data_IF_324797278924
#
_entry.id   IF_324797278924
#
_cell.length_a   1.000
_cell.length_b   1.000
_cell.length_c   1.000
_cell.angle_alpha   90.00
_cell.angle_beta   90.00
_cell.angle_gamma   90.00
#
_symmetry.space_group_name_H-M   'P 1'
#
loop_
_entity.id
_entity.type
_entity.pdbx_description
1 polymer ?
#
# COMPACT_ATOMS: atom_id res chain seq x y z
N UNK A 1 -3.71 -3.79 -18.72
CA UNK A 1 -2.67 -3.82 -17.86
C UNK A 1 -3.71 -4.04 -16.84
N UNK A 2 -3.51 -4.40 -15.84
CA UNK A 2 -4.08 -4.66 -14.18
C UNK A 2 -4.78 -3.61 -13.75
N UNK A 3 -4.81 -3.68 -12.44
CA UNK A 3 -5.56 -2.18 -11.72
C UNK A 3 -4.94 -1.30 -11.37
N UNK A 4 -4.95 -0.11 -11.84
CA UNK A 4 -4.45 1.33 -11.53
C UNK A 4 -5.36 2.23 -10.28
N UNK A 5 -4.49 1.90 -9.22
CA UNK A 5 -4.72 2.86 -8.21
C UNK A 5 -3.26 4.01 -8.04
N UNK A 6 -4.44 4.78 -7.17
CA UNK A 6 -3.72 6.18 -6.57
C UNK A 6 -3.16 6.05 -5.44
N UNK A 7 -2.42 6.63 -4.67
CA UNK A 7 -2.49 7.32 -3.06
C UNK A 7 -2.85 8.27 -2.70
N UNK A 8 -3.80 7.70 -1.65
CA UNK A 8 -3.87 9.45 -0.66
C UNK A 8 -3.34 9.42 0.51
N UNK A 9 -2.37 10.23 1.08
CA UNK A 9 -1.67 10.46 2.32
C UNK A 9 -2.81 10.98 3.41
N UNK A 10 -2.93 9.55 3.95
CA UNK A 10 -3.55 9.91 5.19
C UNK A 10 -2.78 10.73 6.53
N UNK A 11 -2.99 12.00 6.00
CA UNK A 11 -1.77 12.68 7.42
C UNK A 11 -2.59 14.38 7.03
N UNK A 12 -1.89 14.97 8.70
CA UNK A 12 -2.47 16.02 8.70
C UNK A 12 -1.57 16.81 8.55
N UNK A 13 -0.61 16.75 7.70
CA UNK A 13 0.68 17.48 7.68
C UNK A 13 0.95 17.63 6.48
N UNK A 14 1.32 19.07 5.16
CA UNK A 14 1.97 19.10 4.77
C UNK A 14 3.55 18.31 4.11
N UNK A 15 4.05 18.42 3.07
CA UNK A 15 5.67 18.38 2.86
C UNK A 15 6.58 17.03 3.16
N UNK A 16 5.21 16.08 2.62
CA UNK A 16 6.07 14.30 2.63
C UNK A 16 6.79 13.96 1.52
N UNK A 17 7.01 15.16 0.68
CA UNK A 17 7.46 15.12 -0.84
C UNK A 17 8.45 16.21 -1.58
N UNK A 18 8.52 16.99 -0.35
CA UNK A 18 9.50 18.49 -0.73
C UNK A 18 8.99 19.47 -1.71
N UNK A 19 7.75 19.40 -1.92
CA UNK A 19 6.76 20.30 -2.74
C UNK A 19 5.44 20.50 -2.67
N UNK A 20 5.05 19.64 -1.22
CA UNK A 20 3.67 19.81 -1.38
C UNK A 20 2.92 20.49 0.12
N UNK A 21 3.01 21.58 -0.29
CA UNK A 21 3.10 22.86 0.64
C UNK A 21 1.54 23.20 0.89
N UNK A 22 0.58 22.49 0.32
CA UNK A 22 -0.85 22.70 0.14
C UNK A 22 -1.29 22.69 1.76
N UNK A 23 -2.53 24.09 2.00
CA UNK A 23 -3.12 24.41 3.16
C UNK A 23 -3.75 23.37 2.98
N UNK A 24 -4.90 23.13 4.11
CA UNK A 24 -6.13 22.04 4.51
C UNK A 24 -5.77 21.21 4.77
N UNK A 25 -4.28 20.59 4.86
CA UNK A 25 -4.10 19.12 5.46
C UNK A 25 -4.86 18.70 6.33
N UNK A 26 -5.68 17.36 6.79
CA UNK A 26 -6.98 17.54 7.82
C UNK A 26 -8.18 17.35 7.50
N UNK A 27 -8.28 18.57 6.56
CA UNK A 27 -9.50 18.62 5.96
C UNK A 27 -10.08 17.86 5.43
N UNK A 28 -11.39 17.15 5.76
CA UNK A 28 -12.26 16.07 5.27
C UNK A 28 -12.51 16.49 3.75
N UNK A 29 -12.87 17.62 3.78
CA UNK A 29 -12.99 17.96 2.20
C UNK A 29 -12.02 18.02 1.22
N UNK A 30 -10.90 18.29 1.56
CA UNK A 30 -9.84 18.11 0.98
C UNK A 30 -9.42 16.54 0.39
N UNK A 31 -9.73 15.37 1.44
CA UNK A 31 -9.54 14.06 1.63
C UNK A 31 -11.07 13.51 0.16
N UNK A 32 -11.69 14.11 0.55
CA UNK A 32 -13.26 13.82 -0.39
C UNK A 32 -12.79 14.33 -1.62
N UNK A 33 -12.11 15.76 -2.28
CA UNK A 33 -11.84 16.22 -3.47
C UNK A 33 -10.45 15.19 -3.92
N UNK A 34 -9.77 14.80 -3.22
CA UNK A 34 -9.29 13.71 -4.12
C UNK A 34 -9.45 12.60 -4.33
N UNK A 35 -10.46 12.24 -3.66
CA UNK A 35 -11.26 10.67 -3.79
C UNK A 35 -12.17 10.97 -5.39
N UNK A 36 -12.96 11.64 -5.10
CA UNK A 36 -13.11 12.41 -6.79
C UNK A 36 -12.49 12.37 -7.43
N UNK A 37 -10.67 13.21 -7.58
CA UNK A 37 -10.69 13.57 -8.70
C UNK A 37 -10.02 11.94 -9.07
N UNK A 38 -9.54 11.08 -7.95
CA UNK A 38 -9.47 9.76 -8.31
C UNK A 38 -10.48 8.89 -9.36
N UNK A 39 -11.87 8.99 -9.10
CA UNK A 39 -12.69 8.68 -10.10
C UNK A 39 -12.54 9.24 -10.99
N UNK A 40 -12.92 10.97 -11.21
CA UNK A 40 -13.07 11.77 -12.45
C UNK A 40 -11.97 11.32 -13.56
N UNK A 41 -10.53 10.97 -13.15
CA UNK A 41 -9.54 10.79 -13.93
C UNK A 41 -9.17 9.10 -14.38
N UNK A 42 -9.84 8.42 -14.01
CA UNK A 42 -10.10 6.96 -14.38
C UNK A 42 -9.43 6.42 -13.36
N UNK A 43 -9.07 6.67 -12.53
CA UNK A 43 -8.06 5.81 -11.76
C UNK A 43 -9.35 4.39 -10.86
N UNK A 44 -8.60 3.60 -10.69
CA UNK A 44 -9.49 2.47 -9.63
C UNK A 44 -10.20 2.50 -8.36
N UNK A 45 -8.99 3.30 -7.45
CA UNK A 45 -9.58 3.50 -6.09
C UNK A 45 -8.33 4.30 -6.01
N UNK A 46 -8.09 3.95 -4.62
CA UNK A 46 -6.73 4.42 -3.80
C UNK A 46 -5.93 3.74 -2.55
N UNK A 47 -5.12 3.71 -2.49
CA UNK A 47 -4.38 3.32 -1.16
C UNK A 47 -4.44 4.63 -0.04
N UNK A 48 -5.15 4.18 1.19
CA UNK A 48 -5.11 5.12 2.54
C UNK A 48 -3.89 4.34 3.58
N UNK A 49 -3.12 5.19 4.02
CA UNK A 49 -1.77 4.82 4.41
C UNK A 49 -2.23 5.14 6.01
N UNK A 50 -1.89 3.79 6.64
CA UNK A 50 -2.02 3.77 8.14
C UNK A 50 -1.04 4.36 8.69
N UNK A 51 -0.80 4.81 10.55
CA UNK A 51 0.13 4.95 11.01
C UNK A 51 0.01 5.66 12.38
N UNK A 52 0.65 5.57 13.28
CA UNK A 52 0.13 6.59 15.04
C UNK A 52 0.68 7.84 14.16
N UNK A 53 -0.35 8.79 15.03
CA UNK A 53 -0.77 9.99 14.83
C UNK A 53 -0.79 10.46 13.29
N UNK A 54 -2.04 9.49 12.58
CA UNK A 54 -2.45 9.49 11.30
C UNK A 54 -4.05 9.58 11.86
N UNK A 55 -4.88 10.32 10.94
CA UNK A 55 -6.36 9.73 10.98
C UNK A 55 -6.51 7.64 10.75
N UNK A 56 -7.50 7.16 11.75
CA UNK A 56 -7.99 6.44 11.42
C UNK A 56 -8.11 5.68 10.16
N UNK A 57 -7.55 5.05 9.34
CA UNK A 57 -7.52 5.02 7.80
C UNK A 57 -9.33 4.47 7.81
N UNK A 58 -9.75 3.48 8.64
CA UNK A 58 -11.16 2.64 8.23
C UNK A 58 -12.25 3.79 8.56
N UNK A 59 -12.57 4.76 9.18
CA UNK A 59 -13.25 5.84 9.30
C UNK A 59 -12.74 6.70 8.50
N UNK A 60 -12.20 7.50 7.95
CA UNK A 60 -11.55 7.70 6.65
C UNK A 60 -11.85 7.52 5.50
N UNK A 61 -11.57 6.00 5.75
CA UNK A 61 -12.31 5.43 4.05
C UNK A 61 -13.72 5.32 3.74
N UNK A 62 -14.63 4.97 4.89
CA UNK A 62 -15.49 5.05 4.85
C UNK A 62 -16.36 6.68 4.63
N UNK A 63 -15.58 7.50 5.20
CA UNK A 63 -16.42 9.20 4.98
C UNK A 63 -16.21 9.31 3.33
N UNK A 64 -14.78 8.65 2.61
CA UNK A 64 -14.69 8.91 1.60
C UNK A 64 -15.48 7.57 0.47
N UNK A 65 -15.52 6.85 0.41
CA UNK A 65 -16.43 6.15 -0.15
C UNK A 65 -17.88 5.67 -0.17
N UNK A 66 -18.52 6.80 0.96
CA UNK A 66 -19.89 7.37 1.24
C UNK A 66 -20.34 8.74 0.60
N UNK A 67 -18.58 9.58 -0.16
CA UNK A 67 -19.02 10.64 -1.47
C UNK A 67 -18.75 10.01 -2.83
N UNK A 68 -18.00 8.66 -2.98
CA UNK A 68 -17.74 8.35 -4.18
C UNK A 68 -18.93 7.37 -4.95
N UNK A 69 -18.49 7.13 -5.98
CA UNK A 69 -19.49 6.29 -6.39
C UNK A 69 -19.06 5.10 -7.04
N UNK A 70 -17.57 5.24 -7.54
CA UNK A 70 -16.68 3.68 -8.17
C UNK A 70 -15.23 3.66 -7.15
N UNK A 71 -15.13 4.48 -6.24
CA UNK A 71 -13.74 4.97 -5.86
C UNK A 71 -13.70 3.67 -5.03
N UNK A 72 -12.47 2.85 -4.75
CA UNK A 72 -12.30 1.74 -3.81
C UNK A 72 -11.30 2.16 -3.06
N UNK A 73 -11.76 2.07 -1.87
CA UNK A 73 -10.80 2.29 -0.80
C UNK A 73 -9.88 1.18 -0.26
N UNK A 74 -9.00 1.52 -0.87
CA UNK A 74 -7.89 -0.29 -0.07
C UNK A 74 -7.18 0.29 0.86
N UNK A 75 -7.79 -0.19 2.24
CA UNK A 75 -7.63 0.57 3.53
C UNK A 75 -6.69 -0.23 3.85
N UNK A 76 -5.49 0.83 4.58
CA UNK A 76 -4.29 0.11 5.44
C UNK A 76 -4.72 -0.47 6.93
N UNK A 77 -4.77 -1.36 7.41
CA UNK A 77 -5.17 -2.27 8.73
C UNK A 77 -4.00 -2.47 9.49
N UNK A 78 -3.76 -2.69 10.20
CA UNK A 78 -2.77 -3.44 11.31
C UNK A 78 -3.59 -4.70 12.37
N UNK A 79 -2.83 -5.72 12.33
CA UNK A 79 -4.00 -6.94 13.26
C UNK A 79 -3.79 -7.05 14.28
N UNK A 80 -2.43 -6.30 14.50
CA UNK A 80 -2.68 -5.71 16.61
C UNK A 80 -3.56 -4.60 16.99
N UNK A 81 -4.32 -3.99 16.10
CA UNK A 81 -5.57 -2.99 17.01
C UNK A 81 -7.21 -3.57 17.09
N UNK A 82 -6.92 -4.93 15.64
CA UNK A 82 -8.37 -5.29 15.53
C UNK A 82 -8.51 -6.83 15.77
N UNK A 83 -9.54 -6.89 16.68
CA UNK A 83 -10.07 -8.41 16.68
C UNK A 83 -10.69 -8.90 15.14
N UNK A 84 -10.25 -9.88 15.09
CA UNK A 84 -10.52 -10.44 13.57
C UNK A 84 -11.92 -10.29 13.35
N UNK A 85 -12.74 -10.75 14.24
CA UNK A 85 -14.27 -10.99 14.34
C UNK A 85 -14.76 -9.62 13.87
N UNK A 86 -14.06 -8.45 14.79
CA UNK A 86 -15.01 -7.44 14.59
C UNK A 86 -14.22 -6.65 13.37
N UNK A 87 -13.06 -6.65 13.40
CA UNK A 87 -12.61 -6.35 11.92
C UNK A 87 -13.49 -6.81 10.57
N UNK A 88 -13.81 -8.06 10.36
CA UNK A 88 -14.71 -9.06 9.33
C UNK A 88 -16.51 -8.40 9.14
N UNK A 89 -16.44 -8.05 10.37
CA UNK A 89 -17.90 -7.62 10.48
C UNK A 89 -18.02 -5.91 10.00
N UNK A 90 -17.22 -4.78 10.23
CA UNK A 90 -16.97 -3.81 9.78
C UNK A 90 -16.37 -3.76 8.28
N UNK A 91 -15.90 -4.42 7.79
CA UNK A 91 -15.55 -4.51 6.57
C UNK A 91 -16.36 -4.92 5.54
N UNK A 92 -17.68 -6.24 5.84
CA UNK A 92 -18.19 -6.81 5.18
C UNK A 92 -18.86 -5.71 5.12
N UNK A 93 -19.29 -4.91 6.27
CA UNK A 93 -20.99 -3.64 6.59
C UNK A 93 -20.23 -2.58 5.42
N UNK A 94 -19.11 -2.52 5.42
CA UNK A 94 -18.51 -1.20 4.37
C UNK A 94 -18.44 -1.70 2.90
N UNK A 95 -17.91 -2.97 2.90
CA UNK A 95 -18.65 -3.79 1.45
C UNK A 95 -19.58 -3.60 0.89
N UNK A 96 -20.46 -4.25 1.40
CA UNK A 96 -21.79 -4.28 1.23
C UNK A 96 -22.74 -2.59 1.23
N UNK A 97 -22.49 -1.80 1.93
CA UNK A 97 -22.86 -0.35 1.78
C UNK A 97 -22.35 0.27 0.14
N UNK A 98 -20.88 -0.41 0.03
CA UNK A 98 -20.34 0.03 -1.28
C UNK A 98 -20.29 -0.44 -2.60
N UNK A 99 -20.96 -1.66 -2.41
CA UNK A 99 -21.89 -2.64 -3.47
C UNK A 99 -20.28 -3.37 -4.12
N UNK A 100 -19.40 -3.87 -2.85
CA UNK A 100 -18.07 -4.69 -3.41
C UNK A 100 -16.84 -3.89 -3.56
N UNK A 101 -16.79 -2.50 -3.29
CA UNK A 101 -15.75 -2.03 -3.21
C UNK A 101 -15.17 -1.77 -2.66
N UNK A 102 -14.74 -2.39 -1.37
CA UNK A 102 -13.65 -2.17 -0.26
C UNK A 102 -12.45 -3.26 -0.87
N UNK A 103 -11.17 -2.93 -0.73
CA UNK A 103 -9.46 -3.48 -0.69
C UNK A 103 -9.33 -3.27 0.68
N UNK A 104 -8.63 -4.20 1.14
CA UNK A 104 -7.66 -4.26 2.32
C UNK A 104 -6.34 -4.92 2.33
N UNK A 105 -5.27 -3.15 2.88
CA UNK A 105 -4.25 -3.46 3.09
C UNK A 105 -3.54 -4.26 4.39
N UNK A 106 -3.26 -5.20 4.40
CA UNK A 106 -2.60 -5.76 5.77
C UNK A 106 -1.26 -5.12 6.14
N UNK A 107 -0.91 -4.33 7.22
CA UNK A 107 0.22 -4.00 7.33
C UNK A 107 0.84 -4.41 8.59
N UNK A 108 2.25 -5.38 8.73
CA UNK A 108 2.64 -5.64 9.61
C UNK A 108 4.12 -5.43 10.16
N UNK A 109 4.24 -4.53 9.34
CA UNK A 109 5.74 -3.76 9.67
C UNK A 109 5.96 -2.46 10.91
N UNK A 110 7.04 -2.05 10.66
CA UNK A 110 7.42 -1.17 11.71
C UNK A 110 6.13 -0.21 11.99
N UNK A 111 6.09 0.64 13.41
CA UNK A 111 5.44 1.58 13.35
C UNK A 111 5.70 2.01 15.43
N UNK A 112 4.83 2.95 15.52
CA UNK A 112 4.75 2.77 17.27
C UNK A 112 3.87 2.13 18.24
N UNK A 113 4.28 1.04 17.61
CA UNK A 113 2.96 0.21 17.93
C UNK A 113 2.21 -0.11 19.47
N UNK A 114 3.08 -0.11 20.59
CA UNK A 114 3.14 0.56 21.93
C UNK A 114 2.56 1.77 22.09
N UNK A 115 2.31 2.83 20.90
CA UNK A 115 1.20 3.75 21.32
C UNK A 115 0.17 3.44 21.13
N UNK A 116 -0.13 2.29 20.36
CA UNK A 116 -1.63 1.72 19.66
C UNK A 116 -2.08 0.98 20.87
N UNK A 117 -1.31 0.62 21.89
CA UNK A 117 -1.44 -0.47 23.21
C UNK A 117 -0.74 -2.12 22.18
N UNK A 118 -0.38 -2.33 21.33
CA UNK A 118 0.71 -3.64 20.51
C UNK A 118 2.00 -3.47 21.54
N UNK A 119 1.89 -4.36 22.13
CA UNK A 119 3.11 -4.60 22.87
C UNK A 119 4.27 -5.68 22.55
N UNK A 120 3.62 -6.33 21.34
CA UNK A 120 4.41 -7.63 20.82
C UNK A 120 5.62 -7.45 19.70
N UNK A 121 6.74 -7.41 20.10
CA UNK A 121 8.24 -6.47 20.25
C UNK A 121 8.57 -7.76 19.03
N UNK A 122 8.46 -9.07 19.19
CA UNK A 122 9.11 -9.96 18.56
C UNK A 122 8.29 -9.93 17.12
N UNK A 123 9.20 -9.90 16.12
CA UNK A 123 8.85 -9.81 14.83
C UNK A 123 8.12 -11.35 14.17
N UNK A 124 8.67 -12.52 14.03
CA UNK A 124 7.80 -13.11 14.17
C UNK A 124 6.61 -13.86 14.31
N UNK A 125 6.14 -13.84 15.61
CA UNK A 125 5.45 -13.90 16.26
C UNK A 125 4.43 -12.04 15.48
N UNK A 126 4.72 -11.25 15.08
CA UNK A 126 3.67 -10.45 14.93
C UNK A 126 3.33 -10.58 13.64
N UNK A 127 4.29 -11.41 12.35
CA UNK A 127 3.82 -11.92 11.40
C UNK A 127 2.95 -13.61 11.33
N UNK A 128 3.36 -14.14 12.17
CA UNK A 128 2.50 -15.58 12.59
C UNK A 128 1.36 -15.22 13.17
N UNK A 129 0.81 -13.98 13.33
CA UNK A 129 -0.66 -13.53 14.56
C UNK A 129 -1.06 -13.02 12.84
N UNK A 130 -0.58 -12.14 12.26
CA UNK A 130 -0.86 -11.47 10.91
C UNK A 130 -1.36 -12.26 10.01
N UNK A 131 -0.71 -13.46 9.65
CA UNK A 131 -1.72 -14.51 8.98
C UNK A 131 -2.75 -15.37 9.36
N UNK A 132 -2.54 -15.53 10.82
CA UNK A 132 -3.98 -16.15 11.68
C UNK A 132 -5.03 -15.01 11.83
N UNK A 133 -4.58 -13.89 11.59
CA UNK A 133 -5.63 -12.39 11.53
C UNK A 133 -6.52 -12.60 10.23
N UNK A 134 -5.31 -13.18 8.63
CA UNK A 134 -5.64 -13.25 7.21
C UNK A 134 -6.57 -14.12 7.28
N UNK A 135 -6.58 -15.03 7.97
CA UNK A 135 -6.85 -16.69 7.41
C UNK A 135 -8.25 -16.65 8.73
N UNK A 136 -8.06 -16.21 9.92
CA UNK A 136 -9.43 -15.99 10.08
C UNK A 136 -10.63 -14.71 9.97
N UNK A 137 -9.93 -13.99 9.42
CA UNK A 137 -10.59 -12.84 8.54
C UNK A 137 -11.41 -13.37 7.31
N UNK A 138 -10.62 -14.00 6.63
CA UNK A 138 -11.14 -15.10 5.23
C UNK A 138 -12.42 -15.92 5.46
N UNK A 139 -12.16 -16.74 6.39
CA UNK A 139 -12.85 -17.55 7.10
C UNK A 139 -13.96 -17.39 7.31
N UNK A 140 -14.41 -16.08 8.53
CA UNK A 140 -15.59 -15.10 8.65
C UNK A 140 -16.45 -14.51 7.50
N UNK A 141 -15.77 -14.10 6.71
CA UNK A 141 -16.44 -13.74 5.12
C UNK A 141 -16.85 -15.07 4.38
N UNK A 142 -16.30 -15.69 4.58
CA UNK A 142 -16.80 -17.48 3.60
C UNK A 142 -17.73 -18.10 4.18
N UNK A 143 -17.71 -18.50 5.36
CA UNK A 143 -18.23 -19.47 6.43
C UNK A 143 -18.95 -18.71 7.19
N UNK A 144 -20.16 -19.54 7.40
CA UNK A 144 -21.24 -19.11 9.00
C UNK A 144 -20.98 -19.96 10.03
N UNK A 145 -21.32 -19.84 11.47
CA UNK A 145 -20.95 -20.67 12.52
C UNK A 145 -19.55 -20.83 12.68
N UNK A 146 -18.93 -20.40 12.64
CA UNK A 146 -17.47 -20.68 12.73
C UNK A 146 -17.27 -20.50 14.37
N UNK A 147 -16.56 -21.56 14.80
CA UNK A 147 -15.90 -21.64 15.42
C UNK A 147 -13.78 -21.96 15.07
N UNK A 148 -13.40 -21.40 15.70
CA UNK A 148 -11.47 -21.11 15.69
C UNK A 148 -10.95 -20.90 16.73
N UNK A 149 -10.22 -21.95 16.95
CA UNK A 149 -9.23 -21.53 18.20
C UNK A 149 -7.87 -21.81 17.45
N UNK A 150 -7.05 -20.22 17.90
CA UNK A 150 -5.76 -20.12 17.08
C UNK A 150 -5.20 -19.91 18.40
N UNK A 151 -3.34 -19.88 17.73
CA UNK A 151 -2.27 -19.13 18.65
C UNK A 151 -2.86 -17.89 19.56
N UNK A 152 -3.15 -16.90 18.56
CA UNK A 152 -3.52 -15.51 19.10
C UNK A 152 -5.16 -15.24 18.84
N UNK A 153 -5.77 -15.96 18.27
CA UNK A 153 -6.99 -15.87 18.45
C UNK A 153 -8.36 -16.40 18.58
N UNK A 154 -9.29 -16.52 18.75
CA UNK A 154 -10.19 -17.30 19.03
C UNK A 154 -11.89 -17.02 19.31
N UNK A 155 -12.62 -17.42 18.39
CA UNK A 155 -14.18 -17.21 18.33
C UNK A 155 -14.74 -18.36 18.14
N UNK A 156 -16.07 -18.43 18.57
CA UNK A 156 -17.08 -19.20 19.00
C UNK A 156 -18.22 -18.94 18.19
N UNK A 157 -19.35 -19.86 17.13
CA UNK A 157 -20.19 -19.79 16.61
C UNK A 157 -20.31 -18.42 16.01
N UNK A 158 -19.51 -17.84 15.55
CA UNK A 158 -19.08 -16.22 14.73
C UNK A 158 -19.65 -16.53 13.64
N UNK A 159 -20.99 -15.53 12.95
CA UNK A 159 -21.34 -15.19 12.06
C UNK A 159 -21.25 -13.64 11.67
N UNK A 160 -20.88 -13.61 10.56
CA UNK A 160 -20.59 -12.13 10.12
C UNK A 160 -21.91 -11.72 9.48
N UNK A 161 -22.91 -10.27 9.64
CA UNK A 161 -24.12 -10.41 8.69
C UNK A 161 -23.95 -8.69 8.76
N UNK A 162 -23.67 -7.82 7.96
CA UNK A 162 -24.14 -8.12 6.26
C UNK A 162 -22.76 -9.56 6.18
N UNK A 163 -22.64 -10.23 5.21
CA UNK A 163 -22.07 -11.07 4.45
C UNK A 163 -21.24 -9.77 3.50
N UNK A 164 -19.99 -10.02 3.23
CA UNK A 164 -19.53 -9.23 1.95
C UNK A 164 -20.08 -9.35 1.17
N UNK A 165 -20.69 -7.78 0.04
CA UNK A 165 -21.24 -8.13 -0.99
C UNK A 165 -21.52 -9.33 -1.88
N UNK A 166 -20.78 -9.51 -1.93
CA UNK A 166 -20.21 -10.87 -3.15
C UNK A 166 -20.07 -11.32 -2.82
N UNK A 167 -20.74 -12.42 -1.76
CA UNK A 167 -20.16 -13.28 -0.32
C UNK A 167 -20.46 -14.58 -1.55
N UNK A 168 -21.99 -14.54 -2.30
CA UNK A 168 -22.99 -15.52 -3.21
C UNK A 168 -22.00 -16.03 -3.96
N UNK A 169 -21.32 -15.03 -4.39
CA UNK A 169 -20.38 -15.38 -5.48
C UNK A 169 -19.01 -15.92 -5.23
N UNK A 170 -18.72 -16.67 -3.87
CA UNK A 170 -17.61 -16.57 -3.33
C UNK A 170 -16.22 -15.38 -2.86
N UNK A 171 -16.72 -14.46 -3.19
CA UNK A 171 -16.02 -13.28 -3.05
C UNK A 171 -15.94 -12.64 -2.11
N UNK A 172 -15.10 -12.12 -1.33
CA UNK A 172 -14.60 -11.60 -0.30
C UNK A 172 -13.82 -10.00 -0.82
N UNK A 173 -13.77 -9.24 0.45
CA UNK A 173 -12.66 -7.63 -0.39
C UNK A 173 -11.51 -8.48 -0.04
N UNK A 174 -10.91 -8.20 -1.23
CA UNK A 174 -9.29 -8.59 -1.37
C UNK A 174 -8.09 -8.26 -0.22
N UNK A 175 -7.75 -9.19 0.20
CA UNK A 175 -6.59 -9.10 0.99
C UNK A 175 -5.12 -8.75 -0.09
N UNK A 176 -4.63 -7.59 0.21
CA UNK A 176 -3.21 -7.50 -0.17
C UNK A 176 -2.37 -6.92 0.57
N UNK A 177 -1.18 -7.55 0.99
CA UNK A 177 -0.08 -7.63 2.14
C UNK A 177 1.24 -6.97 1.76
N UNK A 178 1.76 -5.97 2.27
CA UNK A 178 3.16 -5.54 1.85
C UNK A 178 4.10 -6.19 2.90
N UNK A 179 5.54 -6.77 2.48
CA UNK A 179 6.41 -6.71 3.05
C UNK A 179 7.66 -7.39 2.55
N UNK A 180 8.85 -7.67 3.36
CA UNK A 180 10.26 -8.26 2.32
C UNK A 180 10.91 -8.98 3.23
N UNK A 181 10.30 -9.50 4.45
CA UNK A 181 11.47 -10.39 5.36
C UNK A 181 11.13 -11.77 5.03
N UNK A 182 11.66 -12.89 5.15
CA UNK A 182 10.87 -14.43 4.91
C UNK A 182 10.08 -14.47 5.76
N UNK A 183 9.59 -14.29 6.84
CA UNK A 183 8.38 -14.07 7.39
C UNK A 183 6.92 -13.91 6.27
N UNK A 184 7.11 -12.29 6.07
CA UNK A 184 6.57 -11.54 5.69
C UNK A 184 5.95 -12.39 4.01
N UNK A 185 6.71 -13.14 3.56
CA UNK A 185 6.79 -13.90 2.35
C UNK A 185 5.82 -15.08 2.37
N UNK A 186 6.03 -15.65 3.42
CA UNK A 186 5.31 -17.23 3.96
C UNK A 186 4.10 -16.09 4.24
N UNK A 187 3.80 -15.37 5.10
CA UNK A 187 2.05 -15.01 5.19
C UNK A 187 1.83 -14.33 3.76
N UNK A 188 2.40 -13.92 3.16
CA UNK A 188 1.83 -13.63 1.53
C UNK A 188 1.31 -14.66 0.66
N UNK A 189 2.37 -15.35 0.46
CA UNK A 189 2.51 -16.99 -0.16
C UNK A 189 1.02 -17.86 0.77
N UNK A 190 1.15 -17.90 2.02
CA UNK A 190 -0.25 -18.98 2.24
C UNK A 190 -1.55 -17.92 2.37
N UNK A 191 -1.70 -16.26 2.46
CA UNK A 191 -2.55 -15.89 2.93
C UNK A 191 -3.44 -14.62 2.30
N UNK A 192 -2.43 -14.22 1.59
CA UNK A 192 -1.89 -12.41 0.61
C UNK A 192 -2.87 -13.21 -0.62
N UNK A 193 -4.31 -12.03 -1.04
CA UNK A 193 -4.75 -12.43 -2.52
C UNK A 193 -4.03 -11.59 -3.58
N UNK A 194 -2.87 -10.28 -2.80
CA UNK A 194 -1.85 -9.92 -3.81
C UNK A 194 -0.70 -9.22 -2.95
N UNK A 195 0.33 -9.90 -3.03
CA UNK A 195 1.86 -9.60 -2.30
C UNK A 195 2.14 -8.01 -3.07
N UNK A 196 1.97 -7.07 -2.41
CA UNK A 196 2.88 -5.66 -2.87
C UNK A 196 3.76 -5.63 -2.66
N UNK A 197 4.71 -5.10 -3.71
CA UNK A 197 5.93 -4.70 -3.85
C UNK A 197 6.43 -3.41 -3.71
N UNK A 198 7.23 -2.79 -3.41
CA UNK A 198 7.79 -1.30 -3.72
C UNK A 198 8.53 -1.57 -4.62
N UNK A 199 9.10 -0.31 -5.42
CA UNK A 199 9.96 -0.12 -6.40
C UNK A 199 10.95 -0.69 -6.51
N UNK A 200 11.35 -1.58 -6.72
CA UNK A 200 12.62 -2.62 -6.66
C UNK A 200 12.98 -2.56 -8.26
N UNK A 201 14.77 -3.18 -8.77
CA UNK A 201 14.69 -2.99 -9.79
C UNK A 201 14.07 -4.61 -10.43
N UNK A 202 13.88 -4.55 -11.92
CA UNK A 202 12.76 -5.56 -12.46
C UNK A 202 13.37 -7.20 -12.22
N UNK A 203 14.62 -7.28 -12.01
CA UNK A 203 15.39 -8.62 -12.06
C UNK A 203 14.98 -9.25 -10.48
N UNK A 204 15.32 -8.09 -9.76
CA UNK A 204 14.99 -8.37 -7.91
C UNK A 204 13.72 -8.66 -7.91
N UNK A 205 12.04 -8.05 -8.41
CA UNK A 205 11.26 -8.25 -8.47
C UNK A 205 11.19 -9.57 -9.19
N UNK A 206 11.41 -9.98 -10.51
CA UNK A 206 11.34 -11.83 -11.23
C UNK A 206 11.58 -12.48 -10.33
N UNK A 207 13.24 -12.77 -9.26
CA UNK A 207 13.46 -13.48 -8.05
C UNK A 207 12.30 -13.24 -7.26
N UNK A 208 11.76 -11.99 -6.72
CA UNK A 208 10.80 -12.72 -5.72
C UNK A 208 9.65 -13.08 -6.02
N UNK A 209 8.95 -12.80 -7.12
CA UNK A 209 7.91 -13.55 -7.92
C UNK A 209 7.92 -15.34 -8.24
N UNK A 210 9.07 -15.37 -8.60
CA UNK A 210 9.53 -17.23 -8.56
C UNK A 210 9.96 -17.33 -6.96
N UNK A 211 10.00 -16.94 -6.24
CA UNK A 211 10.16 -17.51 -4.41
C UNK A 211 8.87 -17.36 -4.19
N UNK A 212 8.33 -16.42 -4.07
CA UNK A 212 6.44 -16.64 -4.00
C UNK A 212 6.09 -17.56 -4.49
N UNK A 213 6.16 -18.07 -5.75
CA UNK A 213 5.43 -19.05 -6.42
C UNK A 213 5.47 -20.30 -5.72
N UNK A 214 6.89 -20.38 -5.78
CA UNK A 214 7.75 -21.60 -5.01
C UNK A 214 7.13 -22.24 -3.33
N UNK A 215 6.99 -20.81 -2.81
CA UNK A 215 6.65 -21.17 -1.42
C UNK A 215 4.94 -21.13 -1.61
N UNK A 216 4.02 -20.48 -2.33
CA UNK A 216 2.50 -21.14 -2.91
C UNK A 216 2.44 -22.42 -2.92
N UNK A 217 3.23 -23.08 -3.62
CA UNK A 217 3.31 -24.27 -4.12
C UNK A 217 3.71 -25.15 -2.93
N UNK A 218 4.98 -24.81 -2.18
CA UNK A 218 5.41 -26.03 -0.91
C UNK A 218 4.31 -25.52 0.38
N UNK A 219 3.46 -24.58 0.43
CA UNK A 219 2.74 -24.51 1.29
C UNK A 219 1.68 -24.92 1.18
N UNK A 220 0.66 -25.36 0.10
CA UNK A 220 -0.82 -26.14 -0.63
C UNK A 220 -1.07 -25.15 -0.44
N UNK A 221 -1.37 -24.03 -0.93
CA UNK A 221 -2.25 -22.89 -1.32
C UNK A 221 -3.45 -23.81 -1.52
N UNK A 222 -4.41 -23.46 -0.73
CA UNK A 222 -5.84 -23.84 -1.54
C UNK A 222 -6.64 -22.13 -1.80
N UNK A 223 -6.10 -20.88 -1.74
CA UNK A 223 -6.69 -20.40 -2.54
C UNK A 223 -6.21 -19.93 -3.91
N UNK A 224 -7.08 -18.88 -4.21
CA UNK A 224 -6.73 -18.32 -5.74
C UNK A 224 -5.31 -17.73 -5.51
N UNK A 225 -4.71 -18.04 -7.08
CA UNK A 225 -3.14 -17.76 -7.23
C UNK A 225 -3.06 -16.12 -6.71
N UNK A 226 -1.42 -16.47 -6.07
CA UNK A 226 -1.08 -15.28 -5.55
C UNK A 226 -1.29 -14.15 -6.50
N UNK A 227 -1.22 -12.89 -6.74
CA UNK A 227 -1.10 -11.97 -7.43
C UNK A 227 -0.19 -11.04 -6.98
N UNK A 228 0.53 -9.98 -8.01
CA UNK A 228 1.38 -9.03 -7.49
C UNK A 228 1.14 -7.33 -7.85
N UNK A 229 1.82 -6.84 -6.64
CA UNK A 229 1.55 -5.24 -7.30
C UNK A 229 2.48 -4.84 -6.41
N UNK A 230 2.57 -3.35 -7.33
CA UNK A 230 3.49 -2.68 -7.21
C UNK A 230 3.02 -0.82 -6.69
N UNK A 231 3.64 -0.30 -5.61
CA UNK A 231 3.53 0.71 -5.06
C UNK A 231 4.32 1.38 -5.12
N UNK A 232 4.66 2.23 -5.97
CA UNK A 232 5.57 2.95 -6.87
C UNK A 232 5.30 4.89 -7.02
N UNK A 233 6.12 5.74 -6.74
CA UNK A 233 6.28 7.55 -7.02
C UNK A 233 6.30 7.14 -8.41
N UNK A 234 5.57 8.08 -9.35
CA UNK A 234 6.32 8.22 -10.63
C UNK A 234 6.04 9.74 -11.24
N UNK A 235 7.43 10.47 -11.18
CA UNK A 235 7.69 11.87 -11.54
C UNK A 235 7.53 11.66 -13.17
N UNK A 236 6.46 11.58 -13.59
CA UNK A 236 6.04 11.35 -15.14
C UNK A 236 6.01 13.46 -15.66
N UNK A 237 6.58 13.65 -16.57
CA UNK A 237 6.42 14.72 -17.49
C UNK A 237 6.25 14.61 -19.14
N UNK A 238 6.24 15.61 -19.73
CA UNK A 238 6.05 16.06 -20.93
C UNK A 238 7.61 15.40 -21.41
N UNK A 239 8.58 15.67 -21.36
CA UNK A 239 10.03 15.68 -21.54
C UNK A 239 10.62 14.64 -19.96
N UNK A 240 11.45 14.34 -20.60
CA UNK A 240 12.70 13.64 -19.72
C UNK A 240 13.20 14.52 -18.68
N UNK A 241 14.04 15.58 -19.34
CA UNK A 241 14.57 16.73 -18.66
C UNK A 241 13.76 17.19 -17.66
N UNK A 242 12.62 17.38 -17.86
CA UNK A 242 11.34 18.05 -17.29
C UNK A 242 11.03 17.24 -15.77
N UNK A 243 10.98 16.13 -15.96
CA UNK A 243 10.69 15.45 -15.37
C UNK A 243 12.33 15.45 -13.98
N UNK A 244 13.47 14.53 -14.28
CA UNK A 244 14.28 14.43 -13.58
C UNK A 244 14.33 15.83 -12.96
N UNK A 245 14.56 17.03 -13.40
CA UNK A 245 14.68 18.41 -12.88
C UNK A 245 13.69 18.26 -11.14
N UNK A 246 12.50 18.23 -12.17
CA UNK A 246 11.22 17.86 -10.59
C UNK A 246 11.73 17.03 -9.50
N UNK A 247 12.42 15.72 -10.20
CA UNK A 247 12.61 14.94 -8.93
C UNK A 247 14.21 15.03 -8.04
N UNK A 248 14.89 15.59 -8.88
CA UNK A 248 15.93 16.07 -8.09
C UNK A 248 15.85 17.10 -7.15
N UNK A 249 14.84 18.06 -7.76
CA UNK A 249 14.75 19.53 -6.78
C UNK A 249 13.93 18.98 -5.54
N UNK A 250 13.12 17.86 -5.85
CA UNK A 250 12.20 17.52 -4.77
C UNK A 250 12.98 16.91 -3.58
N UNK A 251 13.72 15.94 -3.99
CA UNK A 251 14.88 15.07 -3.44
C UNK A 251 15.82 16.21 -2.82
N UNK A 252 16.37 17.43 -2.81
CA UNK A 252 16.99 18.10 -2.25
C UNK A 252 16.08 18.64 -1.23
N UNK A 253 14.86 18.79 -1.18
CA UNK A 253 14.10 19.11 -0.13
C UNK A 253 14.10 18.47 0.66
N UNK A 254 13.36 17.23 0.20
CA UNK A 254 13.72 16.03 1.22
C UNK A 254 14.68 15.52 1.83
N UNK A 255 15.97 16.22 1.50
CA UNK A 255 17.30 16.02 2.11
C UNK A 255 16.98 16.95 3.50
N UNK A 256 17.06 18.39 3.21
CA UNK A 256 16.98 18.99 3.76
C UNK A 256 16.21 18.95 4.90
N UNK A 257 14.58 18.47 4.83
CA UNK A 257 14.08 18.43 5.91
C UNK A 257 13.98 17.09 6.56
N UNK A 258 15.01 15.83 5.80
CA UNK A 258 15.47 14.74 6.62
C UNK A 258 16.46 14.80 7.79
N UNK A 259 17.41 15.94 6.91
CA UNK A 259 18.64 16.49 7.74
C UNK A 259 18.01 17.17 9.36
N UNK A 260 16.93 17.98 9.25
CA UNK A 260 16.21 18.61 10.20
C UNK A 260 15.63 18.18 11.23
N UNK A 261 14.58 17.32 10.50
CA UNK A 261 13.90 15.99 11.45
C UNK A 261 14.88 15.37 12.19
N UNK A 262 15.80 14.44 11.66
CA UNK A 262 16.59 13.84 12.49
C UNK A 262 17.72 14.23 13.65
N UNK A 263 17.97 15.37 13.45
CA UNK A 263 18.61 15.72 15.01
C UNK A 263 17.63 15.94 16.33
N UNK A 264 16.04 15.87 16.22
CA UNK A 264 15.32 15.93 17.33
C UNK A 264 14.87 14.40 17.82
N UNK A 265 15.09 14.54 19.03
CA UNK A 265 15.55 13.40 20.02
C UNK A 265 13.92 12.38 19.69
N UNK A 266 12.90 12.35 19.40
CA UNK A 266 11.62 11.90 19.43
C UNK A 266 11.88 11.56 18.43
N UNK A 267 12.32 11.62 17.37
CA UNK A 267 12.79 11.00 15.95
C UNK A 267 13.75 10.01 15.89
N UNK A 268 14.53 9.97 16.65
CA UNK A 268 15.20 8.74 17.16
C UNK A 268 15.00 7.92 17.81
N UNK A 269 14.36 8.32 19.41
CA UNK A 269 13.07 7.12 19.77
C UNK A 269 12.29 6.35 18.86
N UNK A 270 11.70 7.16 17.77
CA UNK A 270 10.80 6.52 16.88
C UNK A 270 11.27 5.46 16.23
N UNK A 271 12.72 5.71 15.70
CA UNK A 271 13.45 4.98 14.63
C UNK A 271 14.65 3.91 15.21
N UNK A 272 14.04 2.90 15.70
CA UNK A 272 14.67 1.80 16.90
C UNK A 272 15.22 1.25 15.26
N UNK A 273 16.47 1.82 14.51
CA UNK A 273 16.55 0.65 13.29
C UNK A 273 15.95 0.83 11.93
N UNK A 274 16.47 0.42 10.68
CA UNK A 274 15.64 0.20 9.21
C UNK A 274 15.22 -1.05 9.62
N UNK A 275 13.53 -1.02 8.74
CA UNK A 275 12.91 -2.21 8.76
C UNK A 275 13.55 -2.87 6.88
N UNK A 276 13.60 -4.50 6.56
CA UNK A 276 14.08 -5.17 5.90
C UNK A 276 13.35 -4.17 4.36
N UNK A 277 12.26 -4.10 4.24
CA UNK A 277 12.02 -2.80 3.35
C UNK A 277 12.86 -1.67 3.01
N UNK A 278 13.52 -1.31 3.80
CA UNK A 278 14.04 0.28 4.45
C UNK A 278 15.67 0.03 4.18
N UNK A 279 16.09 -0.73 4.26
CA UNK A 279 17.37 -1.28 4.29
C UNK A 279 17.82 -1.74 2.91
N UNK A 280 16.48 -2.80 2.44
CA UNK A 280 16.71 -2.92 0.32
C UNK A 280 16.94 -1.39 -0.12
N UNK A 281 15.88 -0.57 0.50
CA UNK A 281 15.79 0.77 -0.43
C UNK A 281 16.97 1.45 -0.75
N UNK A 282 17.70 1.63 1.02
CA UNK A 282 18.88 1.96 0.84
C UNK A 282 20.92 1.40 0.46
N UNK A 283 20.11 0.07 0.12
CA UNK A 283 20.82 -0.60 -0.40
C UNK A 283 21.11 -0.12 -2.50
N UNK A 284 19.55 -0.07 -2.72
CA UNK A 284 19.41 -0.23 -4.13
C UNK A 284 19.98 1.36 -4.27
N UNK A 285 20.22 2.15 -3.29
CA UNK A 285 20.48 3.75 -3.60
C UNK A 285 22.05 4.14 -3.56
N UNK A 286 22.68 2.39 -3.30
CA UNK A 286 23.99 2.50 -2.77
C UNK A 286 24.57 1.98 -4.43
N UNK A 287 23.64 0.91 -4.94
CA UNK A 287 24.09 0.37 -6.41
C UNK A 287 23.81 1.36 -7.56
N UNK A 288 23.15 2.49 -7.41
CA UNK A 288 23.29 3.24 -8.72
C UNK A 288 22.44 4.41 -8.35
N UNK A 289 22.34 5.86 -8.87
CA UNK A 289 21.37 6.73 -8.84
C UNK A 289 20.05 6.10 -9.77
N UNK A 290 20.18 5.70 -10.65
CA UNK A 290 19.53 5.15 -11.81
C UNK A 290 19.29 4.30 -12.06
N UNK A 291 18.59 3.08 -12.01
CA UNK A 291 18.27 1.35 -12.10
C UNK A 291 16.96 1.27 -13.42
N UNK A 292 17.59 0.40 -13.81
CA UNK A 292 16.52 -0.12 -15.14
C UNK A 292 15.81 1.17 -15.87
N UNK A 293 16.53 1.78 -16.74
CA UNK A 293 16.72 3.12 -17.36
C UNK A 293 15.83 4.37 -16.64
N UNK A 294 14.53 3.73 -15.91
CA UNK A 294 14.57 5.57 -14.91
C UNK A 294 13.90 5.13 -13.18
N UNK A 295 14.39 4.37 -12.87
CA UNK A 295 14.03 3.69 -11.36
C UNK A 295 14.89 4.80 -10.37
N UNK A 296 14.52 5.78 -10.08
CA UNK A 296 15.93 6.87 -9.48
C UNK A 296 15.37 6.58 -7.87
N UNK A 297 16.90 5.82 -7.16
CA UNK A 297 16.66 5.26 -5.77
C UNK A 297 17.12 6.28 -5.18
N UNK A 298 17.65 7.58 -4.97
CA UNK A 298 17.52 7.96 -4.01
C UNK A 298 16.51 8.45 -3.34
N UNK A 299 15.82 8.99 -3.37
CA UNK A 299 14.51 8.82 -2.39
C UNK A 299 14.17 8.08 -1.11
N UNK A 300 14.86 6.67 -1.66
CA UNK A 300 15.06 5.64 -0.49
C UNK A 300 15.74 5.77 0.55
N UNK A 301 16.82 6.64 0.58
CA UNK A 301 17.56 7.01 1.66
C UNK A 301 17.00 7.74 2.75
N UNK A 302 15.87 8.23 2.46
CA UNK A 302 14.81 9.33 3.24
C UNK A 302 13.94 8.96 4.33
N UNK A 303 14.47 7.42 4.73
CA UNK A 303 13.15 6.57 5.37
C UNK A 303 12.14 6.25 4.93
N UNK A 304 11.30 4.99 5.43
CA UNK A 304 10.36 4.13 5.05
C UNK A 304 8.80 5.33 5.39
N UNK A 305 8.01 4.54 4.32
CA UNK A 305 6.71 5.01 4.35
C UNK A 305 6.40 5.82 3.46
N UNK A 306 5.45 5.91 2.37
CA UNK A 306 4.44 6.56 1.83
C UNK A 306 5.52 7.53 0.35
N UNK A 307 6.33 8.16 0.57
CA UNK A 307 7.26 8.78 -0.45
C UNK A 307 8.64 8.46 -0.30
N UNK A 308 9.26 8.10 0.53
CA UNK A 308 10.22 7.48 0.48
C UNK A 308 10.96 5.89 -0.21
N UNK A 309 10.41 5.89 -0.97
CA UNK A 309 10.26 4.46 -1.84
C UNK A 309 11.56 4.99 -2.92
N UNK A 310 11.48 4.10 -4.29
CA UNK A 310 12.43 4.63 -5.44
C UNK A 310 11.20 5.23 -6.41
N UNK A 311 11.64 5.94 -7.53
CA UNK A 311 10.72 6.64 -8.22
C UNK A 311 10.85 5.90 -9.45
N UNK A 312 9.99 6.13 -10.74
CA UNK A 312 10.10 6.26 -11.97
C UNK A 312 10.31 7.78 -12.03
N UNK A 313 11.02 8.03 -13.38
CA UNK A 313 11.04 9.14 -13.11
C UNK A 313 11.55 9.22 -14.88
N UNK A 314 10.82 10.20 -15.67
CA UNK A 314 11.05 10.32 -17.17
C UNK A 314 9.77 10.71 -17.88
N UNK A 315 9.93 10.70 -18.94
CA UNK A 315 8.62 11.43 -20.26
C UNK A 315 7.23 10.55 -19.43
N UNK A 316 6.26 10.45 -19.82
CA UNK A 316 4.92 9.74 -19.63
C UNK A 316 5.34 8.41 -20.40
N UNK A 317 5.95 8.13 -21.79
CA UNK A 317 6.29 7.17 -22.09
C UNK A 317 7.18 6.18 -22.06
N UNK A 318 7.89 6.75 -21.28
CA UNK A 318 9.15 6.43 -21.18
C UNK A 318 9.03 5.73 -19.36
N UNK A 319 7.68 6.27 -18.47
CA UNK A 319 7.43 5.50 -17.21
C UNK A 319 6.42 4.63 -17.60
N UNK A 320 5.33 5.06 -18.76
CA UNK A 320 4.48 3.92 -19.39
C UNK A 320 5.21 2.81 -19.53
N UNK A 321 6.38 2.72 -20.64
CA UNK A 321 7.24 2.13 -20.93
C UNK A 321 7.92 0.69 -19.78
N UNK A 322 8.09 1.49 -18.83
CA UNK A 322 8.90 1.00 -17.74
C UNK A 322 7.67 0.25 -16.84
N UNK A 323 6.76 0.31 -16.53
CA UNK A 323 5.18 0.13 -15.63
C UNK A 323 5.03 -1.22 -16.93
N UNK A 324 5.09 -1.36 -17.74
CA UNK A 324 4.70 -2.54 -18.51
C UNK A 324 5.86 -3.65 -18.83
N UNK A 325 6.89 -3.39 -18.52
CA UNK A 325 7.96 -4.50 -18.30
C UNK A 325 7.56 -4.95 -16.96
N UNK A 326 7.36 -4.19 -15.45
CA UNK A 326 6.84 -4.79 -14.00
C UNK A 326 5.54 -5.46 -14.89
N UNK A 327 4.90 -4.92 -15.66
CA UNK A 327 3.58 -6.25 -16.28
C UNK A 327 3.51 -7.32 -16.53
N UNK A 328 4.81 -7.23 -17.77
CA UNK A 328 5.25 -8.36 -18.21
C UNK A 328 5.79 -9.59 -17.06
N UNK A 329 6.50 -8.88 -15.84
CA UNK A 329 6.56 -10.02 -14.55
C UNK A 329 5.69 -10.89 -14.19
N UNK A 330 3.99 -9.92 -14.67
CA UNK A 330 3.56 -10.76 -14.09
C UNK A 330 2.60 -9.86 -12.76
N UNK A 331 3.03 -8.33 -12.61
CA UNK A 331 2.40 -7.71 -11.93
C UNK A 331 0.98 -6.87 -12.28
N UNK A 332 0.12 -7.35 -11.60
CA UNK A 332 -1.16 -6.77 -12.42
C UNK A 332 -2.15 -5.36 -11.52
N UNK A 333 -1.43 -4.82 -10.39
CA UNK A 333 -2.00 -4.35 -9.37
C UNK A 333 -0.70 -2.87 -9.21
N UNK A 334 -1.05 -1.36 -9.37
CA UNK A 334 -0.29 -0.98 -9.80
C UNK A 334 -1.18 0.22 -8.43
N UNK A 335 -0.17 0.84 -7.39
CA UNK A 335 -0.30 1.67 -6.77
C UNK A 335 0.60 3.11 -7.14
N UNK A 336 0.02 4.02 -7.90
CA UNK A 336 1.05 4.91 -7.78
C UNK A 336 0.75 6.21 -7.37
N UNK A 337 1.58 7.42 -7.10
CA UNK A 337 1.48 8.80 -6.55
C UNK A 337 2.37 9.55 -7.34
N UNK A 338 2.10 11.14 -7.32
CA UNK A 338 3.20 12.29 -7.26
C UNK A 338 2.56 13.55 -6.67
N UNK A 339 3.13 13.98 -6.46
CA UNK A 339 2.95 15.48 -5.36
C UNK A 339 2.88 16.82 -6.57
N UNK A 340 2.15 17.45 -6.23
CA UNK A 340 1.22 17.90 -5.50
C UNK A 340 -0.36 16.79 -5.64
N UNK A 341 -0.64 16.18 -5.09
CA UNK A 341 -1.59 15.28 -4.98
C UNK A 341 -3.25 15.30 -6.03
N UNK A 342 -3.57 16.76 -5.45
CA UNK A 342 -4.41 17.16 -6.49
C UNK A 342 -4.67 17.29 -7.92
N UNK A 343 -3.24 17.50 -7.78
CA UNK A 343 -3.06 17.90 -9.52
C UNK A 343 -2.26 16.80 -10.03
N UNK A 344 -1.21 16.44 -9.56
CA UNK A 344 -0.77 15.17 -10.03
C UNK A 344 -1.34 13.79 -10.40
N UNK A 345 -2.94 13.63 -10.14
CA UNK A 345 -3.88 12.48 -9.90
C UNK A 345 -4.78 12.37 -11.68
N UNK A 346 -5.01 14.23 -11.97
CA UNK A 346 -5.62 14.58 -12.35
C UNK A 346 -4.54 14.29 -13.63
N UNK A 347 -3.57 15.17 -13.75
CA UNK A 347 -2.54 14.62 -14.68
C UNK A 347 -2.24 13.50 -15.41
N UNK A 348 -1.64 12.55 -14.47
CA UNK A 348 -1.15 11.26 -14.77
C UNK A 348 -2.39 10.66 -15.08
N UNK A 349 -3.69 10.76 -14.52
CA UNK A 349 -4.55 10.40 -15.03
C UNK A 349 -4.96 10.42 -16.54
N UNK A 350 -4.68 11.57 -17.33
CA UNK A 350 -5.32 12.21 -18.37
C UNK A 350 -3.77 11.94 -19.30
N UNK A 351 -3.06 11.48 -18.61
CA UNK A 351 -1.23 11.59 -19.06
C UNK A 351 -0.68 10.30 -19.69
N UNK A 352 -1.01 9.63 -18.40
CA UNK A 352 0.03 8.32 -18.09
C UNK A 352 -1.16 6.80 -18.64
N UNK A 353 -2.34 7.30 -17.87
CA UNK A 353 -3.16 6.08 -17.81
C UNK A 353 -3.93 5.52 -19.37
N UNK A 354 -3.86 6.23 -20.43
CA UNK A 354 -4.24 6.19 -21.85
C UNK A 354 -3.29 4.80 -22.22
N UNK A 355 -1.95 5.54 -21.69
CA UNK A 355 -0.73 5.23 -22.00
C UNK A 355 -0.68 3.59 -21.84
N UNK A 356 -1.34 3.21 -20.58
CA UNK A 356 -1.05 2.34 -19.64
C UNK A 356 -2.27 1.41 -20.17
N UNK A 357 -3.26 1.84 -20.72
CA UNK A 357 -4.70 1.16 -21.17
C UNK A 357 -4.00 0.66 -22.53
N UNK A 358 -3.72 0.83 -23.65
CA UNK A 358 -3.97 0.89 -24.98
C UNK A 358 -2.36 -0.31 -25.08
#
# INVERSE_FOLDING_TARGET
MGELLWYIPNTLEAGHRGDDNASGWGDLERSVALARRVEEHGWGGALLGAGWGRPDTFTVATALAARTTTFKPLIAVRPGYWQPAHFASAAATLDHLTAGRVLVNIVSGQDSLAAYGDHESDRAARYARTGEFMRLVRKLWTEEDVTYRGEYFSVERSTVTPRPHRAAEGRHPRLFFGGASPEAAAVAAAEADVQLFWGEPLDDIAGRIERLHALTRSLGREHAPLEFGLRITTVARETSDEAWRDARARVATMAEEFARWSRRDWFREKNQGPSVGQQRLENLADRGEVLDSCLYTAPGRFGGGGAATTWLVGSYDEVAAALRKYAGLGVTHFILSDTPYLREVARLGEKLLPRLRG
#
